data_IF_198981160056
#
_entry.id   IF_198981160056
#
_cell.length_a   1.000
_cell.length_b   1.000
_cell.length_c   1.000
_cell.angle_alpha   90.00
_cell.angle_beta   90.00
_cell.angle_gamma   90.00
#
_symmetry.space_group_name_H-M   'P 1'
#
loop_
_entity.id
_entity.type
_entity.pdbx_description
1 polymer ?
#
# COMPACT_ATOMS: atom_id res chain seq x y z
N UNK A 1 5.14 8.08 -10.74
CA UNK A 1 4.75 8.67 -9.48
C UNK A 1 5.82 8.04 -8.64
N UNK A 2 5.07 8.44 -7.46
CA UNK A 2 5.83 8.43 -5.93
C UNK A 2 4.13 8.68 -5.14
N UNK A 3 4.77 8.28 -3.81
CA UNK A 3 3.86 8.36 -2.67
C UNK A 3 3.55 9.80 -2.62
N UNK A 4 1.88 10.21 -2.32
CA UNK A 4 1.99 11.62 -1.94
C UNK A 4 2.63 12.20 -0.24
N UNK A 5 2.66 13.19 -1.32
CA UNK A 5 3.13 14.32 0.04
C UNK A 5 2.97 14.67 1.04
N UNK A 6 1.42 14.25 1.13
CA UNK A 6 0.31 14.61 2.20
C UNK A 6 0.36 13.19 3.35
N UNK A 7 0.85 12.27 2.82
CA UNK A 7 1.22 11.02 3.31
C UNK A 7 2.93 11.36 4.03
N UNK A 8 3.78 11.94 3.12
CA UNK A 8 5.14 11.89 3.98
C UNK A 8 4.77 13.57 5.29
N UNK A 9 4.38 14.39 4.97
CA UNK A 9 3.97 15.43 6.02
C UNK A 9 3.07 14.70 7.16
N UNK A 10 1.99 13.85 7.06
CA UNK A 10 1.82 13.27 8.19
C UNK A 10 2.35 12.27 8.63
N UNK A 11 3.69 11.18 8.53
CA UNK A 11 4.23 10.94 8.69
C UNK A 11 5.70 11.70 9.75
N UNK A 12 5.71 12.79 8.84
CA UNK A 12 6.67 13.57 9.95
C UNK A 12 6.57 14.58 10.97
N UNK A 13 4.90 14.23 10.80
CA UNK A 13 3.94 14.84 12.41
C UNK A 13 4.19 13.69 13.30
N UNK A 14 4.63 12.63 12.84
CA UNK A 14 4.38 11.63 14.10
C UNK A 14 5.65 11.77 14.90
N UNK A 15 5.34 10.92 15.90
CA UNK A 15 6.52 10.76 16.83
C UNK A 15 7.16 9.60 16.75
N UNK A 16 8.82 10.20 16.00
CA UNK A 16 9.76 8.62 15.83
C UNK A 16 10.90 8.51 17.35
N UNK A 17 11.11 7.54 17.93
CA UNK A 17 10.60 5.63 16.93
C UNK A 17 8.83 5.34 17.15
N UNK A 18 8.32 5.76 18.12
CA UNK A 18 7.15 5.39 19.39
C UNK A 18 5.88 5.19 18.10
N UNK A 19 5.87 5.85 16.99
CA UNK A 19 4.58 5.98 16.28
C UNK A 19 4.77 4.42 14.92
N UNK A 20 5.87 4.38 14.83
CA UNK A 20 5.85 2.99 13.90
C UNK A 20 7.15 2.29 14.12
N UNK A 21 7.78 2.50 14.78
CA UNK A 21 8.84 0.96 15.14
C UNK A 21 8.42 0.11 15.83
N UNK A 22 8.39 -1.15 15.04
CA UNK A 22 7.98 -2.53 15.20
C UNK A 22 7.01 -2.73 14.88
N UNK A 23 6.18 -2.22 14.38
CA UNK A 23 5.19 -2.06 13.84
C UNK A 23 5.12 -2.92 12.32
N UNK A 24 3.48 -3.65 12.41
CA UNK A 24 3.57 -4.11 11.07
C UNK A 24 2.55 -3.29 9.83
N UNK A 25 3.06 -3.55 8.73
CA UNK A 25 2.35 -2.84 7.42
C UNK A 25 2.32 -3.82 6.30
N UNK A 26 1.05 -3.57 5.44
CA UNK A 26 0.86 -3.97 4.19
C UNK A 26 0.82 -2.94 3.29
N UNK A 27 1.53 -3.33 2.18
CA UNK A 27 1.47 -2.03 1.04
C UNK A 27 -0.12 -2.13 -0.26
N UNK A 28 -0.67 -1.28 -0.78
CA UNK A 28 -0.98 -1.51 -2.40
C UNK A 28 -1.04 -0.35 -2.55
N UNK A 29 -0.60 -0.32 -3.74
CA UNK A 29 -0.41 0.49 -4.79
C UNK A 29 -1.58 0.77 -5.75
N UNK A 30 -1.96 2.36 -5.86
CA UNK A 30 -2.91 2.07 -6.67
C UNK A 30 -2.87 3.73 -7.86
N UNK A 31 -2.97 3.18 -9.07
CA UNK A 31 -2.86 4.48 -9.74
C UNK A 31 -3.47 4.08 -11.38
N UNK A 32 -3.64 5.34 -11.72
CA UNK A 32 -4.91 5.26 -13.06
C UNK A 32 -3.49 4.79 -14.15
N UNK A 33 -2.74 4.58 -14.04
CA UNK A 33 -1.99 3.71 -15.19
C UNK A 33 -1.78 2.43 -14.48
N UNK A 34 -1.08 1.58 -15.88
CA UNK A 34 -1.35 0.25 -15.62
C UNK A 34 -0.33 -0.53 -14.59
N UNK A 35 0.81 0.46 -14.22
CA UNK A 35 1.75 -0.36 -13.65
C UNK A 35 1.18 -0.06 -11.65
N UNK A 36 0.16 0.25 -11.40
CA UNK A 36 -0.28 0.25 -10.19
C UNK A 36 0.43 0.73 -8.89
N UNK A 37 1.11 2.05 -9.24
CA UNK A 37 2.52 2.73 -8.56
C UNK A 37 3.57 1.89 -8.32
N UNK A 38 4.05 0.86 -8.44
CA UNK A 38 5.40 -0.06 -8.69
C UNK A 38 6.69 1.26 -7.63
N UNK A 39 6.75 1.80 -8.34
CA UNK A 39 7.95 2.94 -8.33
C UNK A 39 7.39 3.51 -6.72
N UNK A 40 6.38 4.23 -6.26
CA UNK A 40 5.88 4.40 -5.39
C UNK A 40 5.93 3.84 -3.91
N UNK A 41 5.74 2.42 -4.50
CA UNK A 41 5.30 1.20 -3.60
C UNK A 41 6.86 1.13 -3.35
N UNK A 42 8.24 1.32 -3.85
CA UNK A 42 9.11 0.68 -3.69
C UNK A 42 9.61 1.77 -3.21
N UNK A 43 9.68 3.01 -3.33
CA UNK A 43 10.25 4.36 -2.24
C UNK A 43 9.54 4.40 -1.78
N UNK A 44 8.37 4.05 -0.73
CA UNK A 44 7.94 4.17 0.23
C UNK A 44 8.52 3.11 1.36
N UNK A 45 8.53 1.81 0.15
CA UNK A 45 9.21 0.47 1.26
C UNK A 45 10.33 1.06 1.57
N UNK A 46 11.32 1.47 0.97
CA UNK A 46 12.42 2.44 2.01
C UNK A 46 12.18 3.46 2.79
N UNK A 47 11.46 4.11 2.69
CA UNK A 47 10.89 5.22 4.19
C UNK A 47 10.20 4.08 5.47
N UNK A 48 9.35 3.30 5.33
CA UNK A 48 9.29 2.15 6.38
C UNK A 48 10.12 1.71 6.47
N UNK A 49 11.10 1.04 5.73
CA UNK A 49 12.48 0.38 6.31
C UNK A 49 13.01 1.64 7.24
N UNK A 50 13.27 2.40 7.17
CA UNK A 50 14.11 3.81 7.80
C UNK A 50 13.03 3.75 9.10
N UNK A 51 11.89 3.67 9.38
CA UNK A 51 10.94 4.11 10.33
C UNK A 51 10.74 2.75 11.12
N UNK A 52 11.53 1.95 10.76
CA UNK A 52 12.05 0.43 11.77
C UNK A 52 10.20 0.04 11.71
N UNK A 53 9.30 0.09 10.27
CA UNK A 53 7.81 -1.04 9.84
C UNK A 53 8.35 -2.23 9.57
N UNK A 54 7.69 -3.44 9.28
CA UNK A 54 7.53 -4.30 9.17
C UNK A 54 6.61 -4.70 8.17
N UNK A 55 7.44 -4.48 6.84
CA UNK A 55 6.91 -4.57 5.70
C UNK A 55 6.14 -6.12 5.27
N UNK A 56 4.76 -6.35 5.29
CA UNK A 56 4.76 -7.75 4.58
C UNK A 56 5.07 -7.78 3.18
N UNK A 57 5.89 -8.74 2.52
CA UNK A 57 6.61 -8.91 1.37
C UNK A 57 5.50 -9.35 0.52
N UNK A 58 4.24 -9.44 0.19
CA UNK A 58 3.49 -9.50 -0.26
C UNK A 58 2.81 -7.85 -1.03
N UNK A 59 2.77 -7.18 -1.41
CA UNK A 59 2.61 -5.99 -2.12
C UNK A 59 1.45 -6.19 -3.08
N UNK A 60 0.30 -5.06 -3.22
CA UNK A 60 -0.09 -5.16 -4.52
C UNK A 60 -0.59 -4.28 -4.88
N UNK A 61 -0.43 -4.40 -6.40
CA UNK A 61 -0.42 -3.17 -7.63
C UNK A 61 -1.67 -3.35 -8.11
N UNK A 62 -2.55 -1.88 -7.94
CA UNK A 62 -4.06 -2.17 -8.67
C UNK A 62 -3.43 -0.67 -9.84
N UNK A 63 -3.27 -1.32 -11.19
CA UNK A 63 -3.37 -0.34 -12.24
C UNK A 63 -4.32 -0.17 -12.76
N UNK A 64 -4.56 0.70 -13.66
CA UNK A 64 -5.34 0.58 -14.22
C UNK A 64 -7.35 1.27 -13.88
N UNK A 65 -7.16 1.72 -12.37
CA UNK A 65 -8.03 1.90 -11.33
C UNK A 65 -9.47 1.89 -12.02
N UNK A 66 -9.65 2.81 -12.90
CA UNK A 66 -10.79 3.33 -13.63
C UNK A 66 -11.61 2.01 -13.84
N UNK A 67 -11.11 0.71 -14.21
CA UNK A 67 -11.40 -0.44 -15.33
C UNK A 67 -11.45 -1.45 -13.90
N UNK A 68 -10.95 -1.35 -12.49
CA UNK A 68 -11.29 -1.97 -11.68
C UNK A 68 -12.49 -1.74 -10.38
N UNK A 69 -12.74 -0.43 -10.52
CA UNK A 69 -13.84 -0.15 -10.08
C UNK A 69 -15.24 0.07 -10.33
N UNK A 70 -16.40 0.03 -10.24
CA UNK A 70 -17.73 -0.46 -10.28
C UNK A 70 -18.24 1.19 -9.86
N UNK A 71 -19.77 2.07 -10.47
CA UNK A 71 -20.36 2.91 -10.06
C UNK A 71 -20.51 3.70 -8.73
N UNK A 72 -20.14 2.65 -8.33
CA UNK A 72 -20.08 2.85 -6.58
C UNK A 72 -18.69 3.01 -6.13
N UNK A 73 -18.07 2.81 -7.03
CA UNK A 73 -16.37 3.21 -6.55
C UNK A 73 -15.55 1.63 -5.83
N UNK A 74 -16.60 0.53 -5.70
CA UNK A 74 -16.39 -0.98 -5.31
C UNK A 74 -15.63 -1.43 -6.57
N UNK A 75 -14.49 -2.05 -6.05
CA UNK A 75 -13.86 -3.12 -6.93
C UNK A 75 -14.63 -4.48 -7.38
N UNK A 76 -14.55 -4.64 -8.17
CA UNK A 76 -15.73 -5.71 -8.99
C UNK A 76 -15.16 -6.79 -9.36
N UNK A 77 -13.26 -6.62 -9.81
CA UNK A 77 -12.93 -7.88 -10.56
C UNK A 77 -12.24 -8.72 -9.36
N UNK A 78 -12.73 -10.25 -10.25
CA UNK A 78 -12.81 -11.11 -9.35
C UNK A 78 -11.16 -11.59 -8.95
N UNK A 79 -10.10 -11.45 -10.01
CA UNK A 79 -8.83 -11.70 -9.60
C UNK A 79 -8.12 -10.05 -8.73
N UNK A 80 -8.43 -9.21 -8.50
CA UNK A 80 -8.12 -8.00 -7.98
C UNK A 80 -8.70 -8.41 -6.62
N UNK A 81 -9.86 -9.00 -6.74
CA UNK A 81 -10.30 -8.92 -5.11
C UNK A 81 -9.93 -10.31 -4.65
N UNK A 82 -9.21 -11.36 -5.18
CA UNK A 82 -8.94 -12.60 -4.55
C UNK A 82 -7.11 -12.41 -4.13
N UNK A 83 -6.67 -11.46 -4.66
CA UNK A 83 -5.42 -10.92 -4.32
C UNK A 83 -5.40 -9.89 -3.14
N UNK A 84 -6.07 -9.38 -2.95
CA UNK A 84 -6.85 -8.23 -2.31
C UNK A 84 -6.95 -8.96 -0.59
N UNK A 85 -7.96 -9.96 -0.75
CA UNK A 85 -8.47 -11.05 0.28
C UNK A 85 -7.43 -11.28 0.56
N UNK A 86 -6.33 -12.33 -0.22
CA UNK A 86 -5.32 -13.00 -0.09
C UNK A 86 -4.12 -12.25 0.65
N UNK A 87 -4.00 -10.79 0.64
CA UNK A 87 -2.78 -10.18 1.31
C UNK A 87 -3.76 -10.05 2.28
N UNK A 88 -4.95 -9.44 3.04
CA UNK A 88 -5.12 -9.13 4.14
C UNK A 88 -5.75 -10.66 4.75
N UNK A 89 -5.61 -11.48 4.81
CA UNK A 89 -5.65 -12.73 5.37
C UNK A 89 -4.19 -12.81 6.08
N UNK A 90 -2.65 -12.96 5.00
CA UNK A 90 -1.93 -13.22 5.02
C UNK A 90 -1.25 -11.96 6.05
N UNK A 91 -1.79 -10.66 6.34
CA UNK A 91 -1.56 -9.93 7.00
C UNK A 91 -1.83 -9.81 8.16
N UNK A 92 -3.11 -10.31 8.51
CA UNK A 92 -4.02 -10.96 10.13
C UNK A 92 -3.00 -11.84 10.78
N UNK A 93 -2.13 -12.84 9.84
CA UNK A 93 -1.24 -13.65 10.41
C UNK A 93 0.17 -12.80 10.33
N UNK A 94 0.25 -12.07 9.69
CA UNK A 94 1.99 -11.35 9.58
C UNK A 94 2.37 -10.88 10.97
#
# INVERSE_FOLDING_TARGET
GSFPGVLKTFIDACSFPDSFYDKKACLVGVAGGRYGNIRGIEHFSGVCSYLHLNVMPLRIHIGSIKTEIDENGDLFKEDTLKFTNEQMDKFIKY
#
